data_IF_579270201917
#
_entry.id   IF_579270201917
#
_cell.length_a   1.000
_cell.length_b   1.000
_cell.length_c   1.000
_cell.angle_alpha   90.00
_cell.angle_beta   90.00
_cell.angle_gamma   90.00
#
_symmetry.space_group_name_H-M   'P 1'
#
loop_
_entity.id
_entity.type
_entity.pdbx_description
1 polymer ?
#
# COMPACT_ATOMS: atom_id res chain seq x y z
N UNK A 1 19.03 24.09 74.10
CA UNK A 1 17.75 23.09 73.77
C UNK A 1 17.49 24.39 72.54
N UNK A 2 17.68 23.67 71.22
CA UNK A 2 18.44 22.80 70.60
C UNK A 2 19.02 23.00 69.15
N UNK A 3 19.63 22.59 68.30
CA UNK A 3 19.96 22.75 67.09
C UNK A 3 18.88 22.81 65.89
N UNK A 4 19.01 23.28 64.82
CA UNK A 4 18.68 22.93 63.16
C UNK A 4 18.72 23.87 62.67
N UNK A 5 19.66 23.53 61.56
CA UNK A 5 20.39 24.06 60.41
C UNK A 5 19.39 24.19 59.78
N UNK A 6 19.11 24.85 58.64
CA UNK A 6 18.30 24.65 57.59
C UNK A 6 19.16 24.82 56.95
N UNK A 7 20.33 23.41 55.87
CA UNK A 7 20.58 23.33 55.33
C UNK A 7 20.19 23.47 54.03
N UNK A 8 20.76 24.46 53.39
CA UNK A 8 20.95 24.93 51.69
C UNK A 8 21.14 23.99 51.16
N UNK A 9 20.22 23.25 50.35
CA UNK A 9 20.99 22.05 49.29
C UNK A 9 21.11 23.10 48.20
N UNK A 10 21.93 23.43 47.73
CA UNK A 10 22.41 24.43 46.62
C UNK A 10 22.20 22.55 45.63
N UNK A 11 21.80 22.69 44.56
CA UNK A 11 21.48 21.83 43.95
C UNK A 11 21.81 22.78 42.76
N UNK A 12 23.31 22.00 42.73
CA UNK A 12 23.85 22.49 41.03
C UNK A 12 22.85 22.66 39.67
N UNK A 13 22.64 23.75 39.62
CA UNK A 13 21.47 23.54 38.57
C UNK A 13 22.91 23.67 36.99
N UNK A 14 23.31 22.43 37.16
CA UNK A 14 24.26 22.72 36.36
C UNK A 14 22.93 22.70 34.19
N UNK A 15 23.26 23.69 33.95
CA UNK A 15 22.20 23.87 32.48
C UNK A 15 23.06 23.78 31.33
N UNK A 16 22.33 23.15 30.44
CA UNK A 16 22.87 22.68 29.14
C UNK A 16 23.99 24.01 28.60
N UNK A 17 25.15 23.53 27.84
CA UNK A 17 26.06 24.34 27.53
C UNK A 17 25.32 24.66 25.95
N UNK A 18 25.59 26.27 25.76
CA UNK A 18 25.14 26.54 24.11
C UNK A 18 25.90 25.40 23.18
N UNK A 19 27.17 25.29 23.22
CA UNK A 19 28.11 24.80 23.16
C UNK A 19 27.56 23.26 22.36
N UNK A 20 27.14 22.33 23.87
CA UNK A 20 26.28 21.15 23.50
C UNK A 20 25.46 21.06 22.90
N UNK A 21 24.50 22.06 22.75
CA UNK A 21 23.33 22.11 21.53
C UNK A 21 23.63 22.38 20.99
N UNK A 22 24.85 22.96 20.03
CA UNK A 22 25.01 23.14 18.75
C UNK A 22 25.93 22.20 18.07
N UNK A 23 26.69 21.17 18.86
CA UNK A 23 27.15 19.81 18.39
C UNK A 23 25.62 18.97 17.96
N UNK A 24 24.75 19.16 19.01
CA UNK A 24 23.77 17.97 18.68
C UNK A 24 23.02 17.99 17.73
N UNK A 25 22.69 19.57 17.30
CA UNK A 25 22.26 19.78 15.68
C UNK A 25 22.81 19.75 14.32
N UNK A 26 24.22 19.65 14.39
CA UNK A 26 25.52 19.33 13.75
C UNK A 26 25.08 17.65 13.72
N UNK A 27 24.93 17.14 14.40
CA UNK A 27 25.15 15.75 14.99
C UNK A 27 23.81 15.20 14.12
N UNK A 28 22.81 15.75 14.58
CA UNK A 28 21.09 15.33 13.91
C UNK A 28 21.18 15.44 12.44
N UNK A 29 22.14 17.15 11.93
CA UNK A 29 22.00 17.62 10.59
C UNK A 29 22.98 16.72 9.75
N UNK A 30 23.74 15.97 9.77
CA UNK A 30 24.48 15.02 9.20
C UNK A 30 23.81 13.42 8.85
N UNK A 31 23.13 12.88 10.20
CA UNK A 31 22.35 11.89 10.25
C UNK A 31 20.98 11.93 9.29
N UNK A 32 20.43 13.19 9.23
CA UNK A 32 19.04 13.51 8.66
C UNK A 32 19.54 13.36 7.17
N UNK A 33 20.32 13.68 7.06
CA UNK A 33 21.09 14.39 5.62
C UNK A 33 20.93 12.86 4.87
N UNK A 34 22.00 12.06 5.34
CA UNK A 34 21.70 10.26 4.80
C UNK A 34 20.83 9.72 5.07
N UNK A 35 20.21 9.90 5.79
CA UNK A 35 18.78 9.10 6.27
C UNK A 35 17.74 9.44 5.61
N UNK A 36 17.03 10.50 5.25
CA UNK A 36 16.10 10.77 4.49
C UNK A 36 15.92 10.17 3.59
N UNK A 37 17.59 10.36 2.21
CA UNK A 37 16.75 9.68 0.65
C UNK A 37 16.79 8.17 0.87
N UNK A 38 17.40 7.75 1.66
CA UNK A 38 17.03 6.62 2.23
C UNK A 38 16.05 5.86 2.38
N UNK A 39 15.36 6.72 2.70
CA UNK A 39 14.14 6.33 3.79
C UNK A 39 13.09 6.37 2.72
N UNK A 40 13.23 7.04 1.96
CA UNK A 40 12.00 7.17 0.40
C UNK A 40 12.52 6.14 -0.34
N UNK A 41 13.69 5.32 -0.77
CA UNK A 41 14.18 4.23 -1.37
C UNK A 41 12.97 3.30 -0.77
N UNK A 42 13.71 3.11 0.84
CA UNK A 42 12.90 1.90 1.39
C UNK A 42 11.69 1.58 1.20
N UNK A 43 10.85 3.06 1.66
CA UNK A 43 9.32 2.65 1.38
C UNK A 43 8.91 2.42 0.00
N UNK A 44 9.12 2.92 -1.04
CA UNK A 44 9.02 3.04 -2.39
C UNK A 44 8.96 0.97 -2.58
N UNK A 45 10.69 0.92 -2.32
CA UNK A 45 10.64 -0.96 -2.57
C UNK A 45 9.83 -1.80 -1.55
N UNK A 46 9.20 -1.62 -0.20
CA UNK A 46 8.03 -2.05 0.68
C UNK A 46 6.91 -1.72 -0.42
N UNK A 47 6.63 -0.61 -0.83
CA UNK A 47 5.52 -0.57 -1.42
C UNK A 47 5.07 -1.59 -2.94
N UNK A 48 6.78 -1.49 -3.50
CA UNK A 48 6.30 -2.01 -4.86
C UNK A 48 6.40 -3.79 -4.68
N UNK A 49 6.69 -4.06 -3.38
CA UNK A 49 7.01 -5.71 -3.04
C UNK A 49 5.36 -5.97 -2.25
N UNK A 50 4.68 -5.14 -1.45
CA UNK A 50 3.20 -5.26 -1.10
C UNK A 50 2.14 -5.13 -2.22
N UNK A 51 2.97 -4.43 -3.43
CA UNK A 51 1.87 -4.30 -4.54
C UNK A 51 1.72 -6.16 -5.40
N UNK A 52 3.31 -6.33 -5.32
CA UNK A 52 3.58 -7.39 -6.11
C UNK A 52 2.73 -8.76 -5.15
N UNK A 53 3.00 -8.67 -3.82
CA UNK A 53 2.88 -9.75 -2.91
C UNK A 53 1.14 -10.01 -2.78
N UNK A 54 0.43 -8.54 -2.89
CA UNK A 54 -0.94 -8.70 -3.03
C UNK A 54 -1.52 -9.62 -4.59
N UNK A 55 -1.10 -8.70 -5.55
CA UNK A 55 -1.65 -9.10 -6.89
C UNK A 55 -1.52 -11.09 -6.87
N UNK A 56 -0.55 -11.85 -6.47
CA UNK A 56 0.03 -12.87 -6.56
C UNK A 56 -1.33 -13.48 -5.33
N UNK A 57 -1.50 -13.00 -4.52
CA UNK A 57 -2.68 -13.72 -3.58
C UNK A 57 -3.60 -13.37 -3.90
N UNK A 58 -4.18 -12.59 -4.62
CA UNK A 58 -4.99 -12.73 -5.61
C UNK A 58 -5.48 -13.50 -6.64
N UNK A 59 -4.36 -13.59 -7.68
CA UNK A 59 -4.55 -14.41 -8.41
C UNK A 59 -4.26 -16.09 -7.98
N UNK A 60 -3.93 -16.05 -6.42
CA UNK A 60 -4.41 -17.57 -5.74
C UNK A 60 -5.54 -17.84 -5.46
N UNK A 61 -6.12 -16.71 -4.95
CA UNK A 61 -7.64 -16.52 -4.63
C UNK A 61 -8.84 -16.80 -5.75
N UNK A 62 -8.62 -16.42 -6.80
CA UNK A 62 -9.42 -16.39 -8.05
C UNK A 62 -8.84 -17.92 -8.43
N UNK A 63 -7.15 -18.83 -8.50
CA UNK A 63 -7.52 -20.09 -8.94
C UNK A 63 -8.49 -21.21 -8.04
N UNK A 64 -7.95 -20.86 -6.80
CA UNK A 64 -9.13 -21.26 -5.66
C UNK A 64 -10.59 -20.93 -5.90
N UNK A 65 -11.55 -20.11 -6.30
CA UNK A 65 -12.19 -19.69 -6.41
C UNK A 65 -12.52 -20.55 -7.88
N UNK A 66 -11.39 -20.77 -9.12
CA UNK A 66 -11.97 -21.65 -10.33
C UNK A 66 -12.09 -23.25 -9.58
N UNK A 67 -11.19 -23.36 -8.90
CA UNK A 67 -11.43 -24.49 -8.48
C UNK A 67 -12.62 -25.22 -7.38
N UNK A 68 -13.16 -24.29 -6.35
CA UNK A 68 -14.46 -24.41 -6.11
C UNK A 68 -16.21 -24.40 -6.53
N UNK A 69 -15.90 -23.77 -7.73
CA UNK A 69 -16.77 -23.39 -8.72
C UNK A 69 -16.70 -25.15 -9.65
N UNK A 70 -15.77 -25.40 -10.16
CA UNK A 70 -16.02 -26.64 -10.68
C UNK A 70 -16.19 -27.74 -10.33
N UNK A 71 -15.60 -28.07 -8.68
CA UNK A 71 -16.41 -28.73 -7.49
C UNK A 71 -17.56 -28.93 -7.55
N UNK A 72 -18.04 -27.82 -7.29
CA UNK A 72 -20.07 -27.24 -7.41
C UNK A 72 -20.26 -27.81 -8.49
N UNK A 73 -20.09 -27.37 -10.06
CA UNK A 73 -20.36 -27.10 -11.18
C UNK A 73 -21.42 -26.32 -11.49
N UNK A 74 -20.79 -25.52 -11.29
CA UNK A 74 -21.32 -23.94 -11.24
C UNK A 74 -20.30 -22.91 -12.11
N UNK A 75 -20.96 -22.26 -13.03
CA UNK A 75 -19.96 -21.02 -13.88
C UNK A 75 -19.23 -20.35 -13.18
N UNK A 76 -18.26 -19.96 -13.90
CA UNK A 76 -17.08 -19.24 -13.15
C UNK A 76 -17.43 -18.17 -13.92
N UNK A 77 -17.72 -17.27 -13.23
CA UNK A 77 -17.98 -15.30 -13.09
C UNK A 77 -16.91 -14.52 -12.67
N UNK A 78 -17.08 -13.65 -13.32
CA UNK A 78 -16.19 -12.40 -12.92
C UNK A 78 -16.53 -11.82 -11.52
N UNK A 79 -16.00 -11.72 -10.72
CA UNK A 79 -16.00 -11.29 -9.54
C UNK A 79 -15.46 -10.50 -8.77
N UNK A 80 -15.45 -9.76 -7.75
CA UNK A 80 -14.36 -9.57 -6.95
C UNK A 80 -13.46 -10.34 -6.04
N UNK A 81 -12.29 -10.69 -6.91
CA UNK A 81 -11.23 -11.46 -5.81
C UNK A 81 -10.90 -11.21 -4.36
N UNK A 82 -11.15 -10.03 -3.63
CA UNK A 82 -11.06 -9.90 -2.32
C UNK A 82 -12.18 -10.76 -1.59
N UNK A 83 -13.07 -10.84 -2.08
CA UNK A 83 -14.22 -11.73 -1.75
C UNK A 83 -13.82 -13.10 -1.58
N UNK A 84 -12.56 -13.83 -1.70
CA UNK A 84 -11.85 -14.78 -2.10
C UNK A 84 -10.65 -15.34 -1.05
N UNK A 85 -10.02 -13.76 -0.70
CA UNK A 85 -9.13 -13.99 0.30
C UNK A 85 -9.45 -14.55 1.70
N UNK A 86 -8.65 -15.36 1.99
CA UNK A 86 -9.04 -15.72 3.29
C UNK A 86 -8.91 -14.70 4.68
N UNK A 87 -8.43 -13.61 4.39
CA UNK A 87 -8.51 -12.38 5.22
C UNK A 87 -8.10 -11.42 4.43
N UNK A 88 -9.13 -10.23 4.44
CA UNK A 88 -9.35 -9.21 3.98
C UNK A 88 -8.04 -8.16 4.30
N UNK A 89 -7.05 -7.27 3.41
CA UNK A 89 -5.78 -6.64 3.90
C UNK A 89 -6.91 -5.25 4.82
N UNK A 90 -6.64 -4.89 5.38
CA UNK A 90 -6.85 -3.68 5.98
C UNK A 90 -6.70 -2.13 5.20
N UNK A 91 -6.18 -2.57 4.27
CA UNK A 91 -5.83 -1.07 2.65
C UNK A 91 -7.49 -1.58 1.89
N UNK A 92 -8.03 -2.95 1.91
CA UNK A 92 -9.02 -2.55 1.04
C UNK A 92 -10.28 -1.93 1.52
N UNK A 93 -10.62 -1.17 0.21
CA UNK A 93 -11.22 0.13 0.45
C UNK A 93 -13.22 -0.56 -0.16
N UNK A 94 -13.26 -1.43 -0.16
CA UNK A 94 -14.21 -2.44 -1.19
C UNK A 94 -14.38 -1.64 -2.60
N UNK A 95 -15.79 -2.21 -2.67
CA UNK A 95 -16.65 -1.79 -4.50
C UNK A 95 -16.87 -0.32 -4.59
N UNK A 96 -15.97 0.63 -5.88
CA UNK A 96 -16.05 1.85 -5.82
C UNK A 96 -16.10 2.02 -7.04
N UNK A 97 -17.44 2.86 -7.77
CA UNK A 97 -17.70 3.31 -8.89
C UNK A 97 -18.52 4.56 -9.42
N UNK A 98 -17.85 5.64 -9.71
CA UNK A 98 -16.48 6.06 -10.46
C UNK A 98 -15.52 5.51 -9.52
N UNK A 99 -14.31 5.67 -9.44
CA UNK A 99 -13.24 5.67 -8.90
C UNK A 99 -12.58 6.69 -9.23
N UNK A 100 -12.23 8.03 -8.42
CA UNK A 100 -11.43 9.05 -8.00
C UNK A 100 -10.56 9.39 -6.69
N UNK A 101 -9.86 10.26 -6.83
CA UNK A 101 -9.15 9.99 -5.35
C UNK A 101 -9.65 10.84 -4.48
N UNK A 102 -11.04 11.57 -4.27
CA UNK A 102 -11.75 11.65 -3.20
C UNK A 102 -12.39 10.20 -2.59
N UNK A 103 -12.62 9.56 -2.88
CA UNK A 103 -13.03 8.16 -2.75
C UNK A 103 -12.04 6.69 -2.65
N UNK A 104 -10.86 7.07 -3.68
CA UNK A 104 -9.95 5.82 -3.08
C UNK A 104 -8.55 6.48 -2.30
N UNK A 105 -8.40 6.61 -1.33
CA UNK A 105 -6.92 7.26 -0.55
C UNK A 105 -5.86 6.27 -0.63
N UNK A 106 -4.85 6.76 -0.51
CA UNK A 106 -2.78 6.67 -1.23
C UNK A 106 -2.90 5.32 -0.57
N UNK A 107 -2.12 4.53 -1.00
CA UNK A 107 -2.10 2.84 -1.07
C UNK A 107 -3.08 1.78 -0.54
N UNK A 108 -4.59 2.56 -1.17
CA UNK A 108 -6.11 1.63 -0.80
C UNK A 108 -6.04 0.68 -2.44
N UNK A 109 -6.38 -0.48 -2.39
CA UNK A 109 -6.92 -1.70 -2.66
C UNK A 109 -8.44 -1.27 -3.24
N UNK A 110 -9.04 -1.09 -4.14
CA UNK A 110 -10.36 -0.95 -4.50
C UNK A 110 -10.92 -1.61 -5.69
N UNK A 111 -11.76 -2.51 -5.46
CA UNK A 111 -12.27 -3.19 -6.42
C UNK A 111 -14.02 -2.18 -7.39
N UNK A 112 -13.73 -2.16 -8.78
CA UNK A 112 -14.79 -1.38 -9.48
C UNK A 112 -15.26 -2.51 -10.34
N UNK A 113 -16.58 -2.25 -10.01
CA UNK A 113 -17.33 -3.90 -10.70
C UNK A 113 -17.44 -3.44 -12.48
N UNK A 114 -17.67 -2.02 -12.63
CA UNK A 114 -17.40 -2.04 -13.92
C UNK A 114 -16.49 -2.09 -14.90
N UNK A 115 -16.36 -3.34 -15.39
CA UNK A 115 -15.72 -3.61 -16.27
C UNK A 115 -14.59 -5.00 -15.38
N UNK A 116 -14.58 -4.87 -14.19
CA UNK A 116 -14.12 -5.93 -13.55
C UNK A 116 -12.47 -5.34 -13.31
N UNK A 117 -12.10 -4.12 -12.77
CA UNK A 117 -11.07 -3.71 -12.86
C UNK A 117 -10.31 -3.89 -11.37
N UNK A 118 -9.14 -4.38 -10.85
CA UNK A 118 -8.91 -4.24 -9.87
C UNK A 118 -8.05 -2.52 -9.64
N UNK A 119 -7.96 -1.97 -8.62
CA UNK A 119 -7.54 -0.69 -8.91
C UNK A 119 -6.18 -0.66 -7.40
N UNK A 120 -5.43 -0.02 -7.76
CA UNK A 120 -4.37 0.55 -6.48
C UNK A 120 -3.87 2.09 -6.65
N UNK A 121 -4.51 2.95 -5.61
CA UNK A 121 -4.16 4.14 -5.53
C UNK A 121 -2.26 3.98 -5.31
N UNK A 122 -0.87 4.54 -5.65
CA UNK A 122 -0.15 4.19 -5.08
C UNK A 122 0.29 5.94 -4.13
N UNK A 123 1.35 5.02 -3.28
CA UNK A 123 1.78 6.40 -2.07
C UNK A 123 3.18 6.90 -3.20
N UNK A 124 4.23 6.11 -3.85
CA UNK A 124 4.95 6.27 -4.43
C UNK A 124 4.87 6.75 -6.00
N UNK A 125 5.52 7.59 -6.19
CA UNK A 125 4.84 8.50 -7.08
C UNK A 125 5.43 7.34 -8.25
N UNK A 126 4.12 7.07 -9.46
CA UNK A 126 4.41 5.86 -10.82
C UNK A 126 4.54 6.87 -12.72
N UNK A 127 4.98 6.27 -13.28
CA UNK A 127 5.15 6.89 -14.61
C UNK A 127 4.08 5.78 -15.38
N UNK A 128 3.28 6.02 -16.07
CA UNK A 128 1.83 5.44 -16.73
C UNK A 128 0.55 5.56 -16.25
N UNK A 129 -0.14 4.19 -15.75
CA UNK A 129 -1.32 3.65 -15.54
C UNK A 129 -2.52 4.15 -15.49
N UNK A 130 -3.52 4.34 -15.24
CA UNK A 130 -4.55 4.49 -15.47
C UNK A 130 -5.59 6.01 -14.53
N UNK A 131 -5.69 7.39 -15.32
CA UNK A 131 -6.00 8.39 -14.93
C UNK A 131 -7.03 9.02 -14.79
N UNK A 132 -7.02 9.54 -13.19
CA UNK A 132 -8.56 9.90 -12.33
C UNK A 132 -8.17 11.09 -11.35
N UNK A 133 -8.67 12.45 -11.58
CA UNK A 133 -8.85 13.31 -10.73
C UNK A 133 -7.43 13.96 -10.54
N UNK A 134 -6.53 13.39 -11.19
CA UNK A 134 -5.31 14.02 -11.43
C UNK A 134 -4.40 13.19 -10.71
N UNK A 135 -4.95 12.05 -10.17
CA UNK A 135 -3.83 11.21 -10.08
C UNK A 135 -3.46 9.58 -9.98
N UNK A 136 -2.67 8.62 -10.51
CA UNK A 136 -2.43 7.58 -11.57
C UNK A 136 -2.30 6.21 -10.75
N UNK A 137 -3.47 5.46 -10.99
CA UNK A 137 -3.83 4.13 -10.60
C UNK A 137 -3.37 3.24 -11.28
N UNK A 138 -2.45 2.20 -10.26
CA UNK A 138 -2.30 0.84 -10.95
C UNK A 138 -3.41 0.11 -11.09
N UNK A 139 -3.83 -0.43 -12.22
CA UNK A 139 -5.04 -1.16 -12.50
C UNK A 139 -4.70 -2.54 -13.02
N UNK A 140 -5.33 -3.53 -12.87
CA UNK A 140 -5.57 -4.94 -13.29
C UNK A 140 -6.92 -5.45 -13.35
N UNK A 141 -7.08 -5.48 -14.92
CA UNK A 141 -8.36 -6.54 -15.02
C UNK A 141 -8.49 -7.92 -15.08
N UNK A 142 -9.56 -8.16 -13.92
CA UNK A 142 -10.02 -9.77 -13.88
C UNK A 142 -10.79 -10.08 -14.96
N UNK A 143 -10.12 -10.84 -16.34
CA UNK A 143 -10.93 -11.52 -16.94
C UNK A 143 -11.30 -12.93 -16.85
N UNK A 144 -11.53 -13.73 -17.94
CA UNK A 144 -12.21 -14.78 -17.36
C UNK A 144 -11.10 -15.72 -18.73
N UNK A 145 -10.71 -17.40 -18.29
CA UNK A 145 -9.97 -17.79 -19.42
C UNK A 145 -11.12 -18.59 -20.27
N UNK A 146 -11.03 -18.62 -21.11
CA UNK A 146 -11.94 -19.02 -22.05
C UNK A 146 -11.35 -20.47 -22.79
N UNK A 147 -11.45 -21.46 -23.10
CA UNK A 147 -11.24 -22.48 -23.76
C UNK A 147 -12.70 -23.11 -24.44
N UNK A 148 -12.54 -23.17 -26.04
CA UNK A 148 -13.93 -23.22 -26.83
C UNK A 148 -14.54 -22.13 -26.39
N UNK A 149 -16.08 -22.50 -25.53
CA UNK A 149 -16.94 -22.08 -24.97
C UNK A 149 -17.07 -21.49 -23.66
N UNK A 150 -15.93 -22.55 -22.81
CA UNK A 150 -16.22 -22.87 -21.24
C UNK A 150 -15.33 -21.46 -20.71
N UNK A 151 -16.18 -21.05 -19.69
CA UNK A 151 -14.85 -20.50 -18.78
C UNK A 151 -14.40 -21.39 -17.79
N UNK A 152 -12.86 -21.26 -17.70
CA UNK A 152 -12.00 -21.80 -17.42
C UNK A 152 -11.41 -21.87 -16.03
N UNK A 153 -11.36 -20.29 -15.84
CA UNK A 153 -11.13 -19.65 -15.03
C UNK A 153 -11.30 -17.94 -14.79
N UNK A 154 -10.12 -17.45 -14.03
CA UNK A 154 -10.28 -16.29 -14.34
C UNK A 154 -8.72 -15.58 -14.06
N UNK A 155 -8.26 -14.62 -15.10
CA UNK A 155 -7.03 -13.99 -14.72
C UNK A 155 -6.46 -12.79 -14.19
N UNK A 156 -5.54 -12.75 -13.73
CA UNK A 156 -5.26 -10.83 -13.89
C UNK A 156 -4.98 -10.76 -15.13
N UNK A 157 -5.33 -9.09 -15.71
CA UNK A 157 -4.22 -8.83 -17.16
C UNK A 157 -3.97 -7.70 -16.54
N UNK A 158 -2.70 -6.98 -17.14
CA UNK A 158 -2.65 -5.37 -17.20
C UNK A 158 -2.86 -5.13 -18.76
N UNK A 159 -3.08 -3.86 -19.22
CA UNK A 159 -3.46 -3.29 -20.83
C UNK A 159 -2.62 -2.75 -20.78
N UNK A 160 -2.16 -2.87 -22.06
CA UNK A 160 -0.65 -2.05 -22.97
C UNK A 160 -1.08 -0.25 -22.77
N UNK A 161 -2.53 -0.05 -22.60
CA UNK A 161 -3.10 1.25 -22.26
C UNK A 161 -2.39 1.69 -20.84
N UNK A 162 -2.56 0.89 -20.07
CA UNK A 162 -2.33 1.21 -18.50
C UNK A 162 -1.14 0.97 -17.90
N UNK A 163 -0.05 0.35 -18.76
CA UNK A 163 1.25 0.20 -18.17
C UNK A 163 1.67 1.15 -17.94
N UNK A 164 2.81 0.73 -16.22
CA UNK A 164 3.00 1.36 -15.72
C UNK A 164 4.16 1.26 -15.06
N UNK A 165 5.48 2.13 -14.56
CA UNK A 165 6.42 2.00 -14.21
C UNK A 165 6.78 2.85 -12.81
N UNK A 166 7.54 1.99 -11.88
CA UNK A 166 7.58 2.79 -10.47
C UNK A 166 9.13 3.78 -10.56
N UNK A 167 8.79 4.98 -10.43
CA UNK A 167 9.78 6.47 -10.52
C UNK A 167 10.54 6.04 -9.43
#
# INVERSE_FOLDING_TARGET
MEFNMFGKSNKNQNGFTLIELVIIIIIIGILAAVAIPRLFSVTKEAETATVDNMVASLESAMSIYTARQYMRSQPIEVHNPFDDLSNIPANYNGSVDPVDPSNTPDGTWSWRPSGGWIMYNPRAPISGGWVSGGETFIVYQVQPVIDGVDTVGLRLVTTDLYDYSWQ
#
